data_IF_261587178075
#
_entry.id   IF_261587178075
#
_cell.length_a   1.000
_cell.length_b   1.000
_cell.length_c   1.000
_cell.angle_alpha   90.00
_cell.angle_beta   90.00
_cell.angle_gamma   90.00
#
_symmetry.space_group_name_H-M   'P 1'
#
loop_
_entity.id
_entity.type
_entity.pdbx_description
1 polymer ?
#
# COMPACT_ATOMS: atom_id res chain seq x y z
N UNK A 1 13.99 11.93 -15.85
CA UNK A 1 13.95 11.50 -14.24
C UNK A 1 13.16 10.41 -14.05
N UNK A 2 13.13 9.36 -13.24
CA UNK A 2 12.55 8.49 -12.08
C UNK A 2 12.23 8.62 -11.20
N UNK A 3 11.85 8.56 -10.30
CA UNK A 3 11.17 8.81 -8.30
C UNK A 3 11.62 7.43 -7.86
N UNK A 4 12.62 6.86 -7.20
CA UNK A 4 12.61 5.58 -6.21
C UNK A 4 11.59 5.69 -5.18
N UNK A 5 10.88 4.66 -5.03
CA UNK A 5 10.25 4.72 -3.32
C UNK A 5 10.69 3.24 -2.95
N UNK A 6 10.53 3.24 -1.82
CA UNK A 6 10.22 2.04 -1.16
C UNK A 6 8.52 1.85 -0.37
N UNK A 7 8.14 1.03 -0.45
CA UNK A 7 6.49 0.83 -0.30
C UNK A 7 6.68 -0.51 0.74
N UNK A 8 6.75 -0.56 2.46
CA UNK A 8 6.89 -1.01 3.48
C UNK A 8 5.38 -1.21 3.70
N UNK A 9 4.40 -2.48 3.88
CA UNK A 9 3.35 -2.57 4.47
C UNK A 9 3.76 -2.80 5.67
N UNK A 10 2.79 -2.09 7.13
CA UNK A 10 2.89 -2.21 8.46
C UNK A 10 2.18 -2.89 9.03
N UNK A 11 2.64 -3.25 10.27
CA UNK A 11 2.65 -4.23 10.92
C UNK A 11 2.57 -5.91 10.14
N UNK A 12 2.90 -6.20 9.59
CA UNK A 12 3.11 -7.42 8.72
C UNK A 12 4.97 -7.96 9.24
N UNK A 13 5.03 -8.61 9.99
CA UNK A 13 6.22 -8.79 10.07
C UNK A 13 6.76 -10.43 10.15
N UNK A 14 7.84 -10.82 9.61
CA UNK A 14 8.83 -11.96 9.95
C UNK A 14 7.44 -13.01 8.70
N UNK A 15 8.08 -12.62 7.24
CA UNK A 15 9.22 -11.84 6.80
C UNK A 15 8.30 -10.34 6.68
N UNK A 16 9.19 -9.20 6.82
CA UNK A 16 8.35 -8.00 6.36
C UNK A 16 7.93 -8.19 5.00
N UNK A 17 6.95 -7.00 4.48
CA UNK A 17 6.42 -7.16 3.23
C UNK A 17 6.69 -6.10 2.88
N UNK A 18 7.58 -5.65 1.41
CA UNK A 18 7.70 -4.49 0.79
C UNK A 18 7.72 -4.65 -0.42
N UNK A 19 8.09 -3.47 -1.48
CA UNK A 19 9.01 -3.50 -2.75
C UNK A 19 9.59 -1.88 -2.71
N UNK A 20 10.54 -2.20 -3.68
CA UNK A 20 10.87 -0.96 -3.80
C UNK A 20 10.71 -0.91 -5.32
N UNK A 21 9.61 0.18 -5.77
CA UNK A 21 9.75 1.27 -7.01
C UNK A 21 10.19 2.02 -7.43
N UNK A 22 10.57 2.10 -9.04
CA UNK A 22 10.55 3.64 -9.39
C UNK A 22 9.67 3.76 -10.32
N UNK A 23 9.04 4.87 -10.33
CA UNK A 23 7.93 5.20 -11.93
C UNK A 23 8.62 6.55 -12.04
N UNK A 24 7.89 6.78 -13.25
CA UNK A 24 8.05 8.17 -14.07
C UNK A 24 7.88 9.36 -12.90
N UNK A 25 9.32 10.46 -14.03
CA UNK A 25 8.71 11.78 -12.66
C UNK A 25 7.05 12.55 -12.56
N UNK A 26 6.46 11.98 -13.81
CA UNK A 26 5.48 12.97 -14.02
C UNK A 26 4.01 12.06 -13.46
N UNK A 27 4.67 10.82 -12.61
CA UNK A 27 3.23 10.33 -12.12
C UNK A 27 2.78 11.33 -11.29
N UNK A 28 1.04 11.23 -11.17
CA UNK A 28 0.25 11.51 -9.83
C UNK A 28 0.44 10.96 -9.02
N UNK A 29 -0.27 10.89 -8.19
CA UNK A 29 -1.09 9.72 -7.05
C UNK A 29 -2.00 8.48 -7.93
N UNK A 30 -2.63 8.94 -8.27
CA UNK A 30 -3.38 7.64 -8.68
C UNK A 30 -2.65 6.44 -10.06
N UNK A 31 -1.43 7.42 -10.35
CA UNK A 31 -0.81 6.27 -11.47
C UNK A 31 -0.04 5.77 -10.33
N UNK A 32 0.87 6.17 -9.32
CA UNK A 32 1.77 5.58 -7.92
C UNK A 32 0.95 4.45 -7.27
N UNK A 33 -0.13 4.72 -7.14
CA UNK A 33 -1.33 3.66 -6.90
C UNK A 33 -1.50 2.47 -7.44
N UNK A 34 -1.71 2.59 -8.95
CA UNK A 34 -1.96 1.84 -9.58
C UNK A 34 -0.01 0.92 -9.80
N UNK A 35 0.70 1.59 -9.60
CA UNK A 35 2.25 1.11 -9.52
C UNK A 35 2.30 -0.07 -8.47
N UNK A 36 1.59 0.49 -6.91
CA UNK A 36 2.11 -0.03 -6.23
C UNK A 36 1.01 -1.48 -6.09
N UNK A 37 -0.30 -1.34 -6.36
CA UNK A 37 -1.15 -2.35 -6.97
C UNK A 37 -0.44 -3.31 -7.47
N UNK A 38 0.44 -3.28 -8.46
CA UNK A 38 0.96 -3.95 -9.84
C UNK A 38 2.15 -4.64 -9.14
N UNK A 39 2.91 -3.75 -7.75
CA UNK A 39 4.17 -4.53 -7.52
C UNK A 39 3.63 -5.02 -5.89
N UNK A 40 2.39 -5.43 -5.81
CA UNK A 40 2.03 -6.06 -4.29
C UNK A 40 1.14 -7.29 -4.94
N UNK A 41 0.71 -6.99 -6.41
CA UNK A 41 -0.24 -7.98 -7.15
C UNK A 41 -1.57 -8.02 -6.67
N UNK A 42 -2.22 -6.77 -6.22
CA UNK A 42 -3.15 -6.60 -6.01
C UNK A 42 -4.06 -6.66 -7.20
N UNK A 43 -5.55 -6.38 -6.75
CA UNK A 43 -6.78 -6.54 -8.12
C UNK A 43 -7.18 -4.97 -8.00
N UNK A 44 -6.99 -3.85 -7.51
CA UNK A 44 -7.25 -2.74 -7.44
C UNK A 44 -8.99 -2.66 -7.35
N UNK A 45 -9.29 -3.31 -6.35
CA UNK A 45 -11.14 -3.54 -6.01
C UNK A 45 -11.78 -3.07 -4.73
N UNK A 46 -10.79 -2.48 -4.25
CA UNK A 46 -11.01 -1.32 -3.05
C UNK A 46 -10.61 0.01 -3.09
N UNK A 47 -11.03 1.00 -2.26
CA UNK A 47 -10.65 2.58 -2.04
C UNK A 47 -9.40 2.44 -1.23
N UNK A 48 -8.78 3.82 -2.26
CA UNK A 48 -7.21 4.13 -1.31
C UNK A 48 -7.50 5.66 -1.14
N UNK A 49 -6.16 5.76 -0.44
CA UNK A 49 -5.76 6.94 -0.12
C UNK A 49 -4.58 7.18 0.35
N UNK A 50 -3.76 8.38 0.23
CA UNK A 50 -2.45 8.73 0.51
C UNK A 50 -3.05 9.75 1.55
N UNK A 51 -1.95 10.20 2.75
CA UNK A 51 -2.73 11.09 3.67
C UNK A 51 -0.99 11.33 4.57
N UNK A 52 -0.88 12.40 5.66
CA UNK A 52 0.68 12.26 6.30
C UNK A 52 0.49 10.88 6.82
N UNK A 53 2.05 10.68 7.41
CA UNK A 53 3.15 10.07 7.63
C UNK A 53 2.29 9.11 9.15
N UNK A 54 1.60 10.08 9.56
CA UNK A 54 0.82 9.15 10.80
C UNK A 54 -0.37 8.92 11.29
N UNK A 55 -0.45 8.37 10.28
CA UNK A 55 -2.33 7.84 10.12
C UNK A 55 -2.70 6.91 11.29
N UNK A 56 -1.75 6.57 12.39
CA UNK A 56 -1.80 6.48 13.87
C UNK A 56 -1.15 6.49 14.90
N UNK A 57 -0.62 8.02 15.09
CA UNK A 57 -1.22 8.33 15.96
C UNK A 57 -2.27 7.89 17.20
N UNK A 58 -1.90 6.75 17.98
CA UNK A 58 -2.64 6.29 19.09
C UNK A 58 -3.31 7.31 20.02
N UNK A 59 -2.40 8.95 20.00
CA UNK A 59 -2.64 9.87 20.78
C UNK A 59 -3.94 10.68 20.43
N UNK A 60 -4.30 11.04 18.92
CA UNK A 60 -4.88 11.45 18.12
C UNK A 60 -5.41 10.25 16.64
N UNK A 61 -6.27 9.85 16.52
CA UNK A 61 -6.72 9.07 15.35
C UNK A 61 -7.50 9.49 14.54
N UNK A 62 -7.52 11.07 14.74
CA UNK A 62 -8.16 12.31 13.21
C UNK A 62 -7.51 13.41 12.77
N UNK A 63 -5.98 12.81 13.50
CA UNK A 63 -5.05 14.41 12.84
C UNK A 63 -4.56 13.75 11.42
N UNK A 64 -5.27 14.13 10.94
CA UNK A 64 -4.77 13.73 9.04
C UNK A 64 -5.04 15.26 8.65
N UNK A 65 -4.03 15.75 8.30
CA UNK A 65 -4.06 17.15 8.05
C UNK A 65 -4.68 17.29 6.38
N UNK A 66 -4.42 15.63 5.66
CA UNK A 66 -5.14 15.95 4.55
C UNK A 66 -5.34 14.78 3.77
N UNK A 67 -6.03 14.14 2.36
CA UNK A 67 -6.45 13.38 1.72
C UNK A 67 -6.27 13.70 0.81
N UNK A 68 -5.26 12.27 -0.45
CA UNK A 68 -5.21 12.62 -1.58
C UNK A 68 -6.30 10.80 -1.95
N UNK A 69 -6.92 11.49 -2.72
CA UNK A 69 -7.66 9.96 -3.21
C UNK A 69 -8.28 9.98 -4.64
N UNK A 70 -9.52 9.64 -5.17
CA UNK A 70 -10.43 9.87 -6.19
C UNK A 70 -10.82 10.94 -5.63
N UNK A 71 -11.43 11.65 -6.81
CA UNK A 71 -12.83 13.20 -6.37
C UNK A 71 -14.12 12.50 -6.30
N UNK A 72 -14.33 11.23 -6.10
CA UNK A 72 -15.66 10.67 -6.31
C UNK A 72 -15.72 9.87 -4.86
N UNK A 73 -14.44 10.05 -4.13
CA UNK A 73 -14.74 9.33 -2.17
C UNK A 73 -14.22 10.37 -1.26
N UNK A 74 -14.77 11.85 -1.66
CA UNK A 74 -14.62 12.84 -1.27
C UNK A 74 -15.85 12.67 -0.20
N UNK A 75 -15.61 12.72 1.28
CA UNK A 75 -16.74 12.96 2.22
C UNK A 75 -16.89 14.22 2.45
N UNK A 76 -18.33 14.28 2.49
CA UNK A 76 -18.91 15.64 2.99
C UNK A 76 -18.29 16.01 4.70
N UNK A 77 -17.96 14.86 5.09
CA UNK A 77 -16.87 15.26 6.45
C UNK A 77 -15.73 15.82 6.53
N UNK A 78 -14.92 16.02 5.01
CA UNK A 78 -13.84 16.05 4.96
C UNK A 78 -14.03 17.66 4.30
N UNK A 79 -13.23 18.66 5.05
CA UNK A 79 -12.83 19.92 4.63
C UNK A 79 -12.39 20.08 3.25
N UNK A 80 -13.08 20.67 2.26
CA UNK A 80 -12.27 20.76 0.75
C UNK A 80 -10.86 21.16 1.02
N UNK A 81 -10.40 22.17 2.09
CA UNK A 81 -8.63 22.28 2.33
C UNK A 81 -8.29 21.38 2.19
N UNK A 82 -8.59 20.11 3.06
CA UNK A 82 -7.49 18.98 3.43
C UNK A 82 -7.81 17.93 2.01
N UNK A 83 -8.71 18.00 1.18
CA UNK A 83 -9.24 16.99 -0.10
C UNK A 83 -8.04 17.61 -1.04
N UNK A 84 -6.99 16.21 -1.81
CA UNK A 84 -6.55 16.49 -2.86
C UNK A 84 -7.11 15.03 -3.79
N UNK A 85 -7.28 15.62 -4.95
CA UNK A 85 -7.19 14.45 -6.64
C UNK A 85 -5.92 14.18 -6.75
N UNK A 86 -6.30 13.02 -6.47
CA UNK A 86 -5.35 11.65 -6.73
C UNK A 86 -4.51 11.78 -8.07
N UNK A 87 -5.38 12.07 -9.35
CA UNK A 87 -5.63 11.95 -10.56
C UNK A 87 -4.73 13.91 -10.86
N UNK A 88 -4.72 14.34 -10.31
CA UNK A 88 -3.91 15.86 -10.56
C UNK A 88 -3.04 16.02 -9.59
N UNK A 89 -2.70 15.32 -8.74
CA UNK A 89 -1.32 15.89 -7.84
C UNK A 89 -0.21 15.05 -8.36
N UNK A 90 1.16 15.63 -9.02
CA UNK A 90 1.87 14.99 -9.15
C UNK A 90 2.68 13.78 -7.73
N UNK A 91 3.26 13.26 -7.80
CA UNK A 91 4.28 12.84 -6.44
C UNK A 91 5.34 13.94 -6.07
N UNK A 92 6.24 14.12 -7.41
CA UNK A 92 7.33 14.95 -7.50
C UNK A 92 6.72 16.77 -7.12
N UNK A 93 5.73 16.76 -6.89
CA UNK A 93 5.31 18.18 -5.72
C UNK A 93 5.12 17.83 -4.45
N UNK A 94 5.69 16.95 -4.01
CA UNK A 94 4.98 16.38 -2.57
C UNK A 94 6.40 15.71 -1.67
N UNK A 95 6.81 14.69 -2.71
CA UNK A 95 8.13 13.83 -2.01
C UNK A 95 9.18 14.50 -2.47
N UNK A 96 9.99 15.47 -2.62
CA UNK A 96 10.88 16.38 -3.17
C UNK A 96 12.17 16.71 -2.58
N UNK A 97 12.43 15.74 -1.17
CA UNK A 97 13.83 15.04 -0.77
C UNK A 97 13.96 13.98 -0.26
N UNK A 98 14.88 13.01 -0.47
CA UNK A 98 15.62 12.07 -0.23
C UNK A 98 15.05 11.76 1.58
N UNK A 99 14.13 10.77 2.07
CA UNK A 99 13.45 10.28 3.23
C UNK A 99 12.17 10.74 3.24
N UNK A 100 11.67 11.58 2.38
CA UNK A 100 10.41 12.28 2.90
C UNK A 100 9.25 10.85 2.39
N UNK A 101 8.39 11.05 3.71
CA UNK A 101 7.69 9.74 3.55
C UNK A 101 6.24 10.19 3.40
N UNK A 102 5.05 9.44 2.72
CA UNK A 102 3.72 9.79 3.10
C UNK A 102 2.87 8.16 3.57
N UNK A 103 2.10 8.34 4.06
CA UNK A 103 1.19 7.06 4.19
C UNK A 103 0.09 6.70 3.20
N UNK A 104 0.13 5.11 2.71
CA UNK A 104 -0.58 4.87 1.77
C UNK A 104 -1.59 3.82 2.15
N UNK A 105 -3.03 4.15 2.31
CA UNK A 105 -4.13 2.88 3.20
C UNK A 105 -4.54 2.13 1.38
N UNK A 106 -4.59 0.99 1.43
CA UNK A 106 -5.33 0.41 0.33
C UNK A 106 -6.72 -0.85 1.06
N UNK A 107 -7.73 -0.78 0.67
CA UNK A 107 -8.96 -1.26 1.13
C UNK A 107 -9.04 -0.61 2.84
N UNK A 108 -9.73 0.23 3.14
CA UNK A 108 -10.03 1.35 4.04
C UNK A 108 -11.06 0.46 4.50
N UNK A 109 -11.26 -1.21 4.55
CA UNK A 109 -11.96 -2.28 5.60
C UNK A 109 -11.21 -3.08 6.16
N UNK A 110 -10.54 -4.14 5.23
CA UNK A 110 -8.87 -4.76 5.92
C UNK A 110 -8.04 -3.39 6.25
N UNK A 111 -7.63 -2.33 5.73
CA UNK A 111 -6.88 -1.53 6.38
C UNK A 111 -5.25 -2.03 6.07
N UNK A 112 -4.81 -1.66 4.79
CA UNK A 112 -4.18 -2.11 4.60
C UNK A 112 -3.03 -0.79 4.85
N UNK A 113 -2.36 -0.91 5.30
CA UNK A 113 -1.15 0.72 5.61
C UNK A 113 -0.11 0.39 5.00
N UNK A 114 0.69 1.51 4.53
CA UNK A 114 1.79 1.59 3.78
C UNK A 114 2.34 2.67 4.25
N UNK A 115 4.17 2.58 4.36
CA UNK A 115 4.83 3.55 4.24
C UNK A 115 5.51 3.63 3.48
N UNK A 116 4.91 5.00 2.51
CA UNK A 116 5.68 5.07 1.01
C UNK A 116 6.80 6.04 1.36
N UNK A 117 8.46 5.75 1.27
CA UNK A 117 9.67 6.54 1.10
C UNK A 117 10.36 6.84 0.47
N UNK A 118 10.06 7.73 0.10
CA UNK A 118 11.01 8.31 -1.52
C UNK A 118 12.83 8.42 -1.23
N UNK A 119 13.16 7.76 -1.78
CA UNK A 119 14.69 7.01 -1.95
C UNK A 119 15.59 7.98 -2.78
N UNK A 120 14.84 9.06 -3.49
CA UNK A 120 15.20 9.90 -4.71
C UNK A 120 14.80 9.79 -6.15
N UNK A 121 16.19 10.10 -6.87
CA UNK A 121 15.71 10.12 -8.46
C UNK A 121 16.80 9.56 -9.20
N UNK A 122 16.08 8.67 -10.00
CA UNK A 122 17.64 7.87 -11.19
C UNK A 122 17.25 8.39 -12.43
N UNK A 123 18.28 8.27 -13.19
CA UNK A 123 18.11 8.98 -14.63
C UNK A 123 18.42 7.82 -15.33
N UNK A 124 17.04 7.15 -15.61
CA UNK A 124 17.34 5.70 -16.70
C UNK A 124 15.76 6.14 -18.00
N UNK A 125 16.59 5.60 -18.63
CA UNK A 125 15.52 5.35 -20.14
C UNK A 125 14.36 4.01 -19.83
N UNK A 126 14.19 3.52 -18.65
CA UNK A 126 13.42 2.97 -19.07
C UNK A 126 12.16 3.12 -18.78
N UNK A 127 10.93 2.86 -19.27
CA UNK A 127 9.61 3.26 -19.23
C UNK A 127 8.18 2.68 -18.61
N UNK A 128 6.99 3.77 -17.93
CA UNK A 128 6.37 2.55 -17.19
C UNK A 128 6.85 2.84 -15.48
N UNK A 129 6.32 2.11 -15.18
CA UNK A 129 6.59 1.50 -13.45
C UNK A 129 7.54 0.40 -13.61
N UNK A 130 8.89 -0.35 -12.85
CA UNK A 130 8.90 -1.06 -12.15
C UNK A 130 9.08 -1.52 -11.14
N UNK A 131 8.79 -2.69 -10.53
CA UNK A 131 9.39 -3.11 -9.10
C UNK A 131 10.71 -3.91 -8.89
N UNK A 132 11.69 -3.15 -8.73
CA UNK A 132 12.90 -3.55 -8.36
C UNK A 132 13.44 -4.21 -7.83
N UNK A 133 12.74 -4.07 -6.40
CA UNK A 133 13.19 -5.69 -5.29
C UNK A 133 11.94 -5.42 -4.72
N UNK A 134 12.15 -6.06 -3.48
CA UNK A 134 11.04 -6.56 -2.47
C UNK A 134 11.05 -7.41 -1.95
N UNK A 135 10.23 -8.00 -0.61
CA UNK A 135 10.35 -9.39 0.29
C UNK A 135 8.95 -9.67 1.03
N UNK A 136 8.86 -10.83 1.26
CA UNK A 136 7.35 -10.97 1.71
C UNK A 136 6.39 -11.33 0.50
N UNK A 137 5.45 -12.23 0.82
CA UNK A 137 4.64 -12.47 0.42
C UNK A 137 3.46 -11.27 1.20
N UNK A 138 2.77 -10.71 -0.41
CA UNK A 138 1.72 -9.99 -0.14
C UNK A 138 0.21 -10.73 0.07
N UNK A 139 -0.43 -10.37 1.14
CA UNK A 139 -1.98 -10.62 1.46
C UNK A 139 -2.45 -10.25 0.76
N UNK A 140 -3.71 -12.03 0.30
CA UNK A 140 -4.64 -11.71 -0.31
C UNK A 140 -5.19 -10.75 -0.54
N UNK A 141 -6.50 -10.36 -1.37
CA UNK A 141 -7.59 -9.35 -1.16
C UNK A 141 -8.49 -10.15 0.17
N UNK A 142 -9.39 -9.28 0.50
CA UNK A 142 -10.06 -10.06 1.61
C UNK A 142 -9.92 -11.09 3.14
N UNK A 143 -8.96 -10.47 2.73
CA UNK A 143 -8.06 -11.57 3.72
C UNK A 143 -8.71 -11.65 5.43
N UNK A 144 -8.95 -10.50 5.82
CA UNK A 144 -9.63 -9.85 7.07
C UNK A 144 -8.29 -9.24 7.27
N UNK A 145 -7.36 -8.15 6.97
CA UNK A 145 -6.48 -7.36 7.25
C UNK A 145 -5.28 -8.62 7.46
N UNK A 146 -4.31 -7.52 8.55
CA UNK A 146 -3.44 -8.11 9.44
C UNK A 146 -3.73 -9.02 10.30
N UNK A 147 -4.29 -9.11 10.93
CA UNK A 147 -4.71 -10.89 11.50
C UNK A 147 -5.11 -11.38 11.02
N UNK A 148 -6.13 -11.86 9.59
CA UNK A 148 -6.71 -12.69 8.99
C UNK A 148 -5.48 -13.20 8.16
N UNK A 149 -4.25 -12.25 7.56
CA UNK A 149 -3.27 -12.54 6.97
C UNK A 149 -2.05 -13.60 7.91
N UNK A 150 -2.51 -13.07 9.56
CA UNK A 150 -1.24 -13.68 10.46
C UNK A 150 -1.98 -14.83 10.52
N UNK A 151 -3.20 -15.12 10.59
CA UNK A 151 -3.50 -16.60 11.04
C UNK A 151 -3.21 -17.26 9.13
N UNK A 152 -3.75 -16.44 8.03
CA UNK A 152 -3.37 -17.48 7.05
C UNK A 152 -2.24 -18.08 6.81
N UNK A 153 -1.02 -17.22 7.39
CA UNK A 153 0.16 -17.78 7.59
C UNK A 153 0.69 -18.87 8.48
N UNK A 154 -0.51 -18.87 9.39
CA UNK A 154 -0.46 -20.23 10.34
C UNK A 154 -0.80 -21.13 9.39
N UNK A 155 -2.06 -21.20 8.73
CA UNK A 155 -2.55 -22.62 8.08
C UNK A 155 -1.65 -23.07 6.89
N UNK A 156 -1.17 -21.83 6.79
CA UNK A 156 -0.24 -22.33 5.55
C UNK A 156 1.27 -23.56 6.27
N UNK A 157 1.73 -22.65 7.28
CA UNK A 157 3.26 -23.14 7.50
C UNK A 157 2.18 -24.94 8.48
N UNK A 158 1.19 -25.43 8.57
CA UNK A 158 0.66 -26.15 9.13
C UNK A 158 0.00 -26.87 8.23
N UNK A 159 -0.57 -26.82 7.04
CA UNK A 159 -1.24 -27.41 5.97
C UNK A 159 -0.45 -28.52 5.68
N UNK A 160 1.36 -29.22 6.09
CA UNK A 160 1.50 -30.30 5.93
C UNK A 160 1.66 -31.13 6.52
N UNK A 161 1.30 -30.63 7.77
CA UNK A 161 1.81 -31.59 9.35
C UNK A 161 1.07 -32.18 10.02
N UNK A 162 -0.42 -32.07 9.37
CA UNK A 162 -1.66 -33.55 10.06
C UNK A 162 -2.76 -33.10 8.61
N UNK A 163 -3.58 -34.78 9.05
CA UNK A 163 -4.59 -34.71 7.77
C UNK A 163 -6.10 -33.05 7.97
N UNK A 164 -5.64 -32.91 9.56
CA UNK A 164 -6.64 -31.58 10.29
C UNK A 164 -6.37 -30.04 9.42
N UNK A 165 -4.99 -29.69 9.26
CA UNK A 165 -4.20 -28.68 8.58
C UNK A 165 -4.33 -29.02 7.07
N UNK A 166 -4.26 -30.19 6.71
CA UNK A 166 -4.38 -29.93 5.56
C UNK A 166 -5.81 -30.07 5.04
N UNK A 167 -7.16 -30.57 5.96
CA UNK A 167 -8.18 -30.04 5.35
C UNK A 167 -8.55 -28.00 5.37
N UNK A 168 -8.08 -28.00 6.48
CA UNK A 168 -8.05 -26.13 6.89
C UNK A 168 -8.04 -25.38 5.55
N UNK A 169 -6.70 -26.11 4.90
CA UNK A 169 -5.63 -25.17 3.93
C UNK A 169 -6.84 -25.70 2.42
N UNK A 170 -7.51 -26.72 2.38
CA UNK A 170 -7.97 -27.18 1.20
C UNK A 170 -9.51 -26.20 1.40
N UNK A 171 -10.05 -26.05 3.13
CA UNK A 171 -11.35 -25.19 2.99
C UNK A 171 -11.02 -23.69 2.78
N UNK A 172 -9.55 -23.13 2.70
CA UNK A 172 -9.27 -22.19 2.45
C UNK A 172 -9.04 -21.46 0.60
N UNK A 173 -8.88 -22.68 0.13
CA UNK A 173 -8.67 -22.89 -1.19
C UNK A 173 -9.83 -23.06 -2.20
N UNK A 174 -10.67 -23.61 -1.00
CA UNK A 174 -11.75 -23.40 -2.17
C UNK A 174 -12.71 -22.44 -1.77
N UNK A 175 -12.22 -21.23 -1.02
CA UNK A 175 -13.29 -19.92 -1.22
C UNK A 175 -12.90 -18.66 -1.52
#
# INVERSE_FOLDING_TARGET
>A
MRLKFKVTLKRVERPKVWREITVPEDYTFDQLHTAIQLAFGWTNSHLYQFSDVEIYDKTNPYSESFYITLPEFQSDDIEEEEFYDSTQEHVSSWLTKKGDKISYVYDLGDHWVHEVEFLGMEDTNVRGAHCVAGEGACPPEDCGGTYGFADLKKICRNAGKSKAAKAEWQEYLDW
#
